data_IF_732544892205
#
_entry.id   IF_732544892205
#
_cell.length_a   1.000
_cell.length_b   1.000
_cell.length_c   1.000
_cell.angle_alpha   90.00
_cell.angle_beta   90.00
_cell.angle_gamma   90.00
#
_symmetry.space_group_name_H-M   'P 1'
#
loop_
_entity.id
_entity.type
_entity.pdbx_description
1 polymer ?
#
# COMPACT_ATOMS: atom_id res chain seq x y z
N UNK A 1 -22.58 13.89 -6.86
CA UNK A 1 -21.93 14.17 -6.68
C UNK A 1 -20.85 13.73 -6.27
N UNK A 2 -20.46 13.20 -6.38
CA UNK A 2 -19.64 13.20 -5.60
C UNK A 2 -18.81 13.18 -5.12
N UNK A 3 -17.98 13.39 -4.96
CA UNK A 3 -17.38 14.20 -4.41
C UNK A 3 -16.42 13.32 -3.59
N UNK A 4 -16.75 11.95 -3.87
CA UNK A 4 -15.63 10.54 -2.97
C UNK A 4 -14.37 10.26 -3.39
N UNK A 5 -14.96 10.96 -4.63
CA UNK A 5 -13.44 10.47 -5.56
C UNK A 5 -12.34 10.95 -4.57
N UNK A 6 -11.81 11.87 -4.22
CA UNK A 6 -10.50 12.22 -3.72
C UNK A 6 -9.90 11.22 -2.81
N UNK A 7 -11.05 10.58 -2.03
CA UNK A 7 -10.58 9.60 -1.24
C UNK A 7 -10.91 8.09 -1.29
N UNK A 8 -10.96 7.79 -2.35
CA UNK A 8 -11.59 6.51 -2.42
C UNK A 8 -10.00 5.51 -3.37
N UNK A 9 -10.07 4.51 -3.11
CA UNK A 9 -8.79 3.62 -3.45
C UNK A 9 -9.67 2.33 -3.77
N UNK A 10 -8.97 2.14 -4.56
CA UNK A 10 -9.56 0.30 -5.43
C UNK A 10 -8.24 0.03 -5.10
N UNK A 11 -8.55 -1.84 -4.66
CA UNK A 11 -7.67 -2.81 -4.84
C UNK A 11 -7.90 -3.48 -5.68
N UNK A 12 -7.17 -4.16 -6.55
CA UNK A 12 -7.75 -5.61 -7.40
C UNK A 12 -5.91 -6.25 -7.24
N UNK A 13 -6.57 -7.80 -8.21
CA UNK A 13 -5.45 -8.46 -8.15
C UNK A 13 -5.07 -8.82 -9.80
N UNK A 14 -3.65 -8.73 -10.28
CA UNK A 14 -2.99 -9.04 -11.75
C UNK A 14 -1.78 -9.91 -11.56
N UNK A 15 -2.32 -11.33 -11.79
CA UNK A 15 -1.53 -12.29 -11.46
C UNK A 15 -0.87 -12.33 -10.52
N UNK A 16 0.50 -11.82 -9.55
CA UNK A 16 0.75 -12.26 -8.06
C UNK A 16 1.03 -11.13 -7.81
N UNK A 17 0.59 -9.91 -8.26
CA UNK A 17 0.81 -8.01 -7.84
C UNK A 17 -0.87 -8.00 -7.42
N UNK A 18 -0.95 -7.45 -5.78
CA UNK A 18 -1.84 -6.61 -5.24
C UNK A 18 -1.47 -5.41 -5.44
N UNK A 19 -2.51 -4.71 -7.06
CA UNK A 19 -2.58 -3.43 -7.32
C UNK A 19 -3.55 -2.38 -6.68
N UNK A 20 -2.87 -1.74 -6.42
CA UNK A 20 -3.92 -0.13 -5.22
C UNK A 20 -3.63 1.06 -6.59
N UNK A 21 -4.79 1.83 -6.61
CA UNK A 21 -4.98 2.53 -7.47
C UNK A 21 -6.07 3.82 -6.49
N UNK A 22 -5.39 4.74 -6.77
CA UNK A 22 -6.35 6.09 -5.95
C UNK A 22 -5.15 6.40 -4.69
N UNK A 23 -6.11 7.50 -3.95
CA UNK A 23 -4.99 7.66 -2.52
C UNK A 23 -5.34 6.51 -1.07
N UNK A 24 -3.77 6.65 -1.16
CA UNK A 24 -4.02 5.70 0.01
C UNK A 24 -3.66 6.85 1.28
N UNK A 25 -4.53 7.36 1.96
CA UNK A 25 -4.69 8.04 3.24
C UNK A 25 -5.44 7.25 4.32
N UNK A 26 -5.34 7.74 5.47
CA UNK A 26 -5.99 7.40 6.76
C UNK A 26 -7.26 6.91 6.52
N UNK A 27 -8.01 8.12 5.83
CA UNK A 27 -9.98 7.58 5.66
C UNK A 27 -10.24 6.69 5.05
N UNK A 28 -9.05 6.18 3.51
CA UNK A 28 -9.82 4.88 3.02
C UNK A 28 -8.57 3.83 3.73
N UNK A 29 -7.91 3.99 4.41
CA UNK A 29 -6.96 2.87 5.06
C UNK A 29 -7.83 1.41 5.56
N UNK A 30 -9.15 1.64 6.24
CA UNK A 30 -10.37 0.57 6.26
C UNK A 30 -10.57 -0.21 5.08
N UNK A 31 -10.87 0.92 4.03
CA UNK A 31 -11.41 0.11 2.97
C UNK A 31 -10.71 -0.67 2.28
N UNK A 32 -9.30 0.28 1.99
CA UNK A 32 -8.08 -0.79 1.31
C UNK A 32 -7.57 -2.10 2.06
N UNK A 33 -8.05 -2.16 3.78
CA UNK A 33 -7.27 -2.95 4.15
C UNK A 33 -8.28 -4.25 3.92
N UNK A 34 -9.90 -4.10 3.82
CA UNK A 34 -10.57 -4.76 3.78
C UNK A 34 -10.62 -5.56 2.62
N UNK A 35 -10.68 -4.87 0.99
CA UNK A 35 -10.48 -4.97 -0.45
C UNK A 35 -9.56 -6.03 -0.59
N UNK A 36 -8.15 -5.73 0.38
CA UNK A 36 -6.94 -6.59 0.14
C UNK A 36 -6.71 -7.74 0.45
N UNK A 37 -7.85 -8.27 1.52
CA UNK A 37 -7.56 -9.38 2.28
C UNK A 37 -8.04 -10.49 1.82
N UNK A 38 -9.03 -10.53 0.85
CA UNK A 38 -9.63 -11.56 0.04
C UNK A 38 -8.61 -12.04 -1.16
N UNK A 39 -7.75 -10.69 -1.44
CA UNK A 39 -6.53 -10.88 -2.80
C UNK A 39 -5.24 -11.00 -1.92
N UNK A 40 -5.09 -11.38 -0.90
CA UNK A 40 -4.29 -11.71 -0.59
C UNK A 40 -2.98 -13.20 -0.68
N UNK A 41 -3.71 -13.90 -0.85
CA UNK A 41 -3.27 -15.40 -1.21
C UNK A 41 -2.48 -15.50 -1.90
N UNK A 42 -1.34 -15.91 -2.38
CA UNK A 42 -0.27 -15.77 -3.40
C UNK A 42 0.02 -14.34 -4.04
N UNK A 43 -0.26 -13.43 -3.56
CA UNK A 43 0.52 -12.25 -3.88
C UNK A 43 1.83 -12.28 -3.39
N UNK A 44 2.73 -12.02 -4.41
CA UNK A 44 4.05 -11.64 -4.09
C UNK A 44 4.40 -9.98 -3.89
N UNK A 45 3.94 -9.28 -4.91
CA UNK A 45 4.26 -7.89 -5.17
C UNK A 45 2.79 -7.17 -4.55
N UNK A 46 3.45 -6.01 -4.35
CA UNK A 46 2.42 -4.45 -4.39
C UNK A 46 2.97 -3.71 -4.53
N UNK A 47 2.03 -3.41 -5.77
CA UNK A 47 1.64 -2.65 -6.96
C UNK A 47 1.36 -1.18 -6.75
N UNK A 48 2.08 0.43 -6.13
CA UNK A 48 1.72 1.14 -6.15
C UNK A 48 1.96 2.10 -7.13
N UNK A 49 2.04 1.58 -7.93
CA UNK A 49 2.06 3.03 -9.79
C UNK A 49 0.78 3.76 -9.86
N UNK A 50 -0.33 3.39 -9.51
CA UNK A 50 -1.43 3.87 -9.17
C UNK A 50 -1.88 4.97 -8.38
N UNK A 51 -1.22 4.98 -7.34
CA UNK A 51 -1.10 5.40 -5.89
C UNK A 51 -0.57 6.77 -5.89
N UNK A 52 -1.40 7.97 -6.25
CA UNK A 52 -1.15 9.65 -6.29
C UNK A 52 -0.57 10.03 -5.30
N UNK A 53 -1.06 9.32 -3.66
CA UNK A 53 -0.51 10.05 -2.53
C UNK A 53 -0.33 8.90 -1.40
N UNK A 54 -0.13 8.89 -0.52
CA UNK A 54 0.20 8.39 0.73
C UNK A 54 0.53 8.80 2.12
N UNK A 55 -0.11 8.76 3.25
CA UNK A 55 0.48 9.15 4.31
C UNK A 55 1.20 8.01 5.26
N UNK A 56 1.07 8.35 6.57
CA UNK A 56 1.81 7.49 7.38
C UNK A 56 0.72 5.80 7.67
N UNK A 57 -0.46 6.49 7.70
CA UNK A 57 -1.74 5.50 7.86
C UNK A 57 -1.23 4.76 6.45
N UNK A 58 -1.75 5.22 5.54
CA UNK A 58 -1.43 4.36 3.92
C UNK A 58 0.17 3.61 4.29
N UNK A 59 0.85 4.06 4.69
CA UNK A 59 2.03 3.20 4.68
C UNK A 59 2.37 2.21 5.84
N UNK A 60 1.69 2.39 6.95
CA UNK A 60 1.46 1.32 8.28
C UNK A 60 0.37 0.01 7.47
N UNK A 61 -0.10 0.68 6.83
CA UNK A 61 -0.92 0.07 6.57
C UNK A 61 -0.38 -1.50 5.37
N UNK A 62 0.39 -0.88 4.36
CA UNK A 62 0.89 -1.63 3.93
C UNK A 62 2.20 -2.74 3.77
N UNK A 63 3.06 -2.15 5.01
CA UNK A 63 3.62 -2.70 5.77
C UNK A 63 3.29 -3.81 6.51
N UNK A 64 2.11 -3.74 7.05
CA UNK A 64 1.42 -4.98 7.56
C UNK A 64 0.58 -6.20 6.83
N UNK A 65 0.45 -5.60 5.81
CA UNK A 65 0.14 -6.47 4.30
C UNK A 65 1.28 -7.38 4.01
N UNK A 66 2.38 -6.54 3.65
CA UNK A 66 3.68 -7.38 3.17
C UNK A 66 3.85 -8.38 4.13
N UNK A 67 4.01 -7.61 5.55
CA UNK A 67 4.42 -9.13 6.27
C UNK A 67 3.07 -9.96 6.70
N UNK A 68 2.29 -9.57 6.50
CA UNK A 68 1.11 -11.09 6.40
C UNK A 68 1.39 -12.05 4.85
N UNK A 69 1.33 -11.42 4.22
CA UNK A 69 1.73 -12.13 2.78
C UNK A 69 2.71 -12.53 2.63
N UNK A 70 3.96 -11.90 3.71
CA UNK A 70 5.51 -12.58 3.29
C UNK A 70 6.01 -11.39 1.69
N UNK A 71 5.08 -10.64 1.64
CA UNK A 71 5.92 -9.72 0.86
C UNK A 71 7.08 -9.17 1.09
N UNK A 72 7.69 -9.19 -0.56
CA UNK A 72 8.82 -8.04 -0.11
C UNK A 72 9.24 -7.35 -1.13
N UNK A 73 8.56 -7.28 -2.61
CA UNK A 73 8.79 -6.74 -3.75
C UNK A 73 7.52 -5.51 -3.68
N UNK A 74 7.60 -4.11 -3.63
CA UNK A 74 7.41 -3.24 -4.09
C UNK A 74 7.44 -2.18 -4.98
N UNK A 75 6.73 -1.98 -5.62
CA UNK A 75 6.48 -1.63 -6.49
C UNK A 75 5.84 -0.08 -6.94
N UNK A 76 6.62 0.98 -7.36
CA UNK A 76 6.14 2.43 -7.32
C UNK A 76 6.61 3.16 -6.40
N UNK A 77 6.34 4.41 -6.61
CA UNK A 77 6.63 5.47 -5.35
C UNK A 77 6.01 6.70 -5.59
N UNK A 78 4.91 6.18 -4.48
CA UNK A 78 3.41 7.70 -4.31
C UNK A 78 4.42 8.94 -3.83
N UNK A 79 3.88 9.87 -4.00
CA UNK A 79 4.04 11.34 -3.70
C UNK A 79 3.94 11.19 -1.85
N UNK A 80 5.50 10.91 -1.23
CA UNK A 80 5.27 11.10 0.48
C UNK A 80 5.75 10.05 0.34
N UNK A 81 6.01 8.47 -0.35
CA UNK A 81 6.21 7.33 -0.35
C UNK A 81 7.96 7.46 0.17
N UNK A 82 8.76 7.98 -0.37
CA UNK A 82 10.29 7.56 -0.03
C UNK A 82 10.68 8.39 0.99
N UNK A 83 9.43 9.67 1.54
CA UNK A 83 10.30 10.73 2.85
C UNK A 83 9.59 9.52 3.89
N UNK A 84 8.53 9.08 4.07
CA UNK A 84 7.49 8.23 5.01
C UNK A 84 8.58 6.87 5.65
N UNK A 85 9.15 6.53 3.86
CA UNK A 85 9.91 5.07 3.94
C UNK A 85 11.51 5.69 5.42
N UNK A 86 12.11 6.80 4.97
CA UNK A 86 12.66 7.32 5.63
C UNK A 86 12.79 6.90 6.90
N UNK A 87 11.59 8.31 7.13
CA UNK A 87 11.39 8.47 8.31
C UNK A 87 10.78 7.51 9.57
N UNK A 88 10.41 6.24 8.81
CA UNK A 88 10.03 5.01 10.00
C UNK A 88 11.22 4.16 9.83
N UNK A 89 12.39 4.55 8.85
CA UNK A 89 13.44 3.54 8.86
C UNK A 89 12.77 2.24 7.91
N UNK A 90 12.27 2.02 7.27
CA UNK A 90 11.54 1.12 6.55
C UNK A 90 12.73 0.97 4.94
N UNK A 91 13.11 -0.48 5.12
CA UNK A 91 13.89 -0.22 3.66
C UNK A 91 12.65 -0.60 2.73
N UNK A 92 13.39 -1.42 1.69
CA UNK A 92 12.44 -1.41 0.43
C UNK A 92 11.27 -2.45 0.14
N UNK A 93 11.28 -3.41 1.42
CA UNK A 93 10.12 -4.22 1.48
C UNK A 93 9.58 -3.80 2.42
N UNK A 94 9.54 -2.31 3.21
CA UNK A 94 9.16 -2.08 4.26
C UNK A 94 9.24 -2.79 5.17
N UNK A 95 10.14 -3.92 5.24
CA UNK A 95 10.62 -4.15 6.91
C UNK A 95 11.48 -2.69 7.58
N UNK A 96 11.37 -3.49 8.79
CA UNK A 96 12.48 -2.32 9.81
C UNK A 96 13.47 -2.59 9.37
N UNK A 97 14.68 -1.49 8.77
CA UNK A 97 15.85 -1.69 8.12
C UNK A 97 16.81 -1.69 9.10
N UNK A 98 16.50 -1.27 10.29
CA UNK A 98 17.30 -0.93 11.69
C UNK A 98 17.90 -2.45 12.50
N UNK A 99 16.69 -3.07 11.84
CA UNK A 99 16.59 -4.70 12.54
C UNK A 99 17.27 -5.47 13.29
#
# INVERSE_FOLDING_TARGET
>A
MPIAEATTIAVTRRGDALVFDGVLTRPVVASAWRQAQPLLSGARQLALGGVSHIDSAGLAMLSALARQAGIADIQGSPNGYAELRTAYRLDESLACAAG
#
